data_IF_225599889870
#
_entry.id   IF_225599889870
#
_cell.length_a   1.000
_cell.length_b   1.000
_cell.length_c   1.000
_cell.angle_alpha   90.00
_cell.angle_beta   90.00
_cell.angle_gamma   90.00
#
_symmetry.space_group_name_H-M   'P 1'
#
loop_
_entity.id
_entity.type
_entity.pdbx_description
1 polymer ?
#
# COMPACT_ATOMS: atom_id res chain seq x y z
N UNK A 1 3.74 -3.92 -56.61
CA UNK A 1 2.52 -4.09 -56.16
C UNK A 1 2.99 -4.48 -54.69
N UNK A 2 4.15 -5.34 -54.26
CA UNK A 2 4.45 -6.06 -53.08
C UNK A 2 5.14 -4.90 -52.07
N UNK A 3 5.99 -3.80 -53.14
CA UNK A 3 6.49 -2.63 -52.46
C UNK A 3 5.63 -1.69 -52.07
N UNK A 4 4.37 -1.18 -52.62
CA UNK A 4 3.21 -0.51 -52.06
C UNK A 4 3.10 -1.16 -51.07
N UNK A 5 2.38 -2.25 -50.47
CA UNK A 5 1.82 -2.91 -49.94
C UNK A 5 2.78 -3.15 -48.24
N UNK A 6 3.95 -3.35 -48.84
CA UNK A 6 5.00 -3.22 -47.38
C UNK A 6 5.52 -1.77 -46.90
N UNK A 7 5.09 -0.73 -47.73
CA UNK A 7 5.24 0.50 -47.25
C UNK A 7 4.37 1.27 -46.44
N UNK A 8 2.83 0.46 -47.11
CA UNK A 8 1.05 0.71 -45.81
C UNK A 8 1.23 0.28 -44.44
N UNK A 9 2.36 -1.03 -44.59
CA UNK A 9 2.11 -1.75 -43.44
C UNK A 9 3.48 -0.92 -42.32
N UNK A 10 4.58 -0.22 -42.59
CA UNK A 10 5.23 0.52 -41.98
C UNK A 10 4.79 1.70 -41.68
N UNK A 11 4.24 2.23 -42.86
CA UNK A 11 3.47 3.36 -42.24
C UNK A 11 2.07 3.29 -41.58
N UNK A 12 1.51 2.09 -41.01
CA UNK A 12 0.27 1.87 -39.98
C UNK A 12 1.56 1.21 -38.95
N UNK A 13 2.55 0.96 -38.87
CA UNK A 13 3.24 0.30 -37.80
C UNK A 13 3.56 1.53 -36.78
N UNK A 14 3.64 2.59 -37.67
CA UNK A 14 4.60 4.42 -37.26
C UNK A 14 3.25 4.80 -36.48
N UNK A 15 2.52 5.06 -36.93
CA UNK A 15 1.08 5.25 -36.10
C UNK A 15 0.45 4.35 -34.91
N UNK A 16 0.99 3.26 -35.46
CA UNK A 16 0.43 2.45 -33.98
C UNK A 16 1.66 2.63 -33.11
N UNK A 17 3.22 3.04 -33.36
CA UNK A 17 4.06 3.21 -32.52
C UNK A 17 3.43 4.63 -31.71
N UNK A 18 2.67 5.27 -32.35
CA UNK A 18 2.47 6.61 -32.05
C UNK A 18 1.35 6.58 -30.80
N UNK A 19 0.62 5.39 -30.13
CA UNK A 19 -0.29 5.07 -28.96
C UNK A 19 0.98 4.65 -28.24
N UNK A 20 2.01 4.00 -28.20
CA UNK A 20 3.02 3.27 -27.65
C UNK A 20 3.89 4.50 -27.01
N UNK A 21 3.95 5.48 -28.12
CA UNK A 21 4.59 6.54 -27.70
C UNK A 21 4.33 7.97 -27.11
N UNK A 22 2.56 7.91 -27.63
CA UNK A 22 2.03 8.07 -26.35
C UNK A 22 2.03 8.03 -24.89
N UNK A 23 2.05 6.54 -24.87
CA UNK A 23 2.04 5.72 -23.25
C UNK A 23 3.70 5.77 -23.42
N UNK A 24 4.68 6.83 -23.36
CA UNK A 24 5.87 7.41 -22.41
C UNK A 24 5.59 6.73 -20.84
N UNK A 25 5.95 5.50 -20.67
CA UNK A 25 5.20 4.83 -19.67
C UNK A 25 6.13 5.81 -18.04
N UNK A 26 5.15 7.17 -17.88
CA UNK A 26 5.74 7.59 -16.89
C UNK A 26 5.28 7.23 -15.29
N UNK A 27 6.62 5.84 -14.99
CA UNK A 27 6.72 5.39 -14.17
C UNK A 27 6.26 6.06 -13.07
N UNK A 28 5.38 6.12 -12.22
CA UNK A 28 4.83 7.06 -11.04
C UNK A 28 5.83 7.08 -9.97
N UNK A 29 6.64 8.42 -10.08
CA UNK A 29 7.44 8.75 -8.96
C UNK A 29 7.30 8.86 -7.57
N UNK A 30 6.02 8.86 -7.42
CA UNK A 30 4.97 8.69 -6.39
C UNK A 30 4.95 7.74 -5.56
N UNK A 31 5.62 7.22 -4.34
CA UNK A 31 5.46 6.01 -3.73
C UNK A 31 3.79 5.65 -3.47
N UNK A 32 3.59 4.19 -3.85
CA UNK A 32 2.38 3.64 -3.65
C UNK A 32 2.25 2.52 -2.83
N UNK A 33 1.04 2.27 -2.05
CA UNK A 33 1.37 1.49 -0.97
C UNK A 33 1.13 0.07 -0.99
N UNK A 34 2.11 -0.76 -1.01
CA UNK A 34 2.12 -2.06 -1.76
C UNK A 34 2.28 -3.21 -0.08
N UNK A 35 2.16 -4.52 -0.29
CA UNK A 35 2.52 -5.64 0.66
C UNK A 35 3.44 -6.32 0.09
N UNK A 36 4.32 -6.93 0.80
CA UNK A 36 5.32 -7.89 0.14
C UNK A 36 5.77 -8.82 1.34
N UNK A 37 5.27 -9.87 0.92
CA UNK A 37 5.81 -11.26 1.45
C UNK A 37 7.08 -11.25 1.49
N UNK A 38 7.83 -12.41 2.96
CA UNK A 38 8.62 -12.79 2.64
C UNK A 38 9.07 -14.01 2.27
N UNK A 39 9.91 -14.69 2.08
CA UNK A 39 10.47 -16.29 1.71
C UNK A 39 10.12 -16.58 2.94
N UNK A 40 9.93 -18.29 3.25
CA UNK A 40 10.12 -18.71 4.42
C UNK A 40 11.30 -19.70 4.32
N UNK A 41 12.14 -19.27 5.16
CA UNK A 41 13.17 -20.16 5.56
C UNK A 41 14.59 -19.25 5.88
N UNK A 42 15.96 -19.71 5.89
CA UNK A 42 16.73 -19.76 6.82
C UNK A 42 17.70 -18.57 5.71
N UNK A 43 17.45 -17.25 5.05
CA UNK A 43 17.83 -16.14 4.80
C UNK A 43 18.78 -16.00 5.35
N UNK A 44 20.50 -15.82 4.48
CA UNK A 44 21.64 -15.45 4.88
C UNK A 44 21.52 -13.85 5.76
N UNK A 45 22.17 -13.99 6.61
CA UNK A 45 22.14 -12.79 7.72
C UNK A 45 22.62 -11.46 6.99
N UNK A 46 23.00 -11.65 6.03
CA UNK A 46 23.58 -10.30 4.80
C UNK A 46 22.41 -9.93 3.58
N UNK A 47 21.48 -11.05 3.18
CA UNK A 47 20.54 -11.15 2.29
C UNK A 47 19.17 -9.73 2.75
N UNK A 48 19.12 -9.23 4.27
CA UNK A 48 17.88 -8.38 4.56
C UNK A 48 18.39 -6.79 4.07
N UNK A 49 19.51 -6.56 3.59
CA UNK A 49 19.90 -4.87 3.64
C UNK A 49 18.87 -3.97 2.95
N UNK A 50 18.15 -4.62 2.18
CA UNK A 50 17.10 -3.47 0.95
C UNK A 50 15.91 -3.43 2.25
N UNK A 51 15.28 -4.30 2.97
CA UNK A 51 13.91 -4.78 3.33
C UNK A 51 14.90 -4.23 4.90
N UNK A 52 15.96 -3.77 5.37
CA UNK A 52 16.09 -3.32 7.07
C UNK A 52 16.10 -2.05 7.25
N UNK A 53 16.19 -1.44 5.85
CA UNK A 53 16.74 -0.32 5.35
C UNK A 53 15.22 0.54 5.42
N UNK A 54 14.12 -0.08 4.69
CA UNK A 54 12.49 0.54 4.80
C UNK A 54 12.15 0.33 6.19
N UNK A 55 11.02 1.39 6.38
CA UNK A 55 10.26 1.42 7.58
C UNK A 55 8.82 0.76 6.46
N UNK A 56 8.61 -0.19 7.46
CA UNK A 56 6.72 -0.97 7.22
C UNK A 56 6.13 0.27 8.17
N UNK A 57 5.14 0.27 6.81
CA UNK A 57 3.59 1.07 7.72
C UNK A 57 2.92 -0.25 9.17
N UNK A 58 3.08 -1.20 8.75
CA UNK A 58 2.30 -2.43 9.09
C UNK A 58 3.15 -3.75 8.98
N UNK A 59 3.50 -4.64 9.98
CA UNK A 59 3.78 -5.86 9.63
C UNK A 59 3.08 -7.12 10.66
N UNK A 60 2.93 -8.68 9.57
CA UNK A 60 2.00 -9.15 9.89
C UNK A 60 3.00 -10.44 10.38
N UNK A 61 1.73 -10.84 11.38
CA UNK A 61 2.71 -11.50 12.47
C UNK A 61 2.53 -13.58 11.89
N UNK A 62 1.50 -13.25 11.05
CA UNK A 62 0.29 -15.15 10.80
C UNK A 62 1.37 -15.05 9.40
N UNK A 63 1.07 -14.29 8.33
CA UNK A 63 1.73 -14.16 7.31
C UNK A 63 3.27 -13.13 7.35
N UNK A 64 4.55 -13.88 7.24
CA UNK A 64 5.71 -13.03 7.16
C UNK A 64 5.84 -12.33 5.93
N UNK A 65 5.22 -10.91 6.32
CA UNK A 65 4.75 -9.37 5.40
C UNK A 65 4.72 -8.21 6.10
N UNK A 66 4.79 -7.47 4.84
CA UNK A 66 4.80 -5.89 6.04
C UNK A 66 4.27 -4.97 4.84
N UNK A 67 3.12 -4.52 4.64
CA UNK A 67 3.06 -3.25 4.43
C UNK A 67 3.95 -1.84 4.43
N UNK A 68 3.80 -1.35 3.24
CA UNK A 68 4.85 -0.12 2.97
C UNK A 68 4.52 0.92 1.93
N UNK A 69 5.25 1.70 1.62
CA UNK A 69 4.74 2.83 1.09
C UNK A 69 6.25 2.75 -0.29
N UNK A 70 6.31 1.99 -0.84
CA UNK A 70 7.37 1.85 -2.00
C UNK A 70 7.20 2.92 -3.67
N UNK A 71 8.28 3.25 -3.75
CA UNK A 71 8.17 3.74 -5.72
C UNK A 71 8.32 2.57 -6.21
N UNK A 72 8.11 2.80 -7.62
CA UNK A 72 8.88 2.15 -8.85
C UNK A 72 9.78 1.34 -8.59
N UNK A 73 11.05 2.58 -8.23
CA UNK A 73 12.53 2.06 -8.45
C UNK A 73 12.62 1.09 -7.11
N UNK A 74 12.08 1.03 -5.85
CA UNK A 74 12.21 0.21 -5.00
C UNK A 74 11.55 -1.05 -4.84
N UNK A 75 10.20 -0.96 -5.74
CA UNK A 75 9.76 -2.25 -6.07
C UNK A 75 10.64 -3.22 -7.27
N UNK A 76 11.32 -2.37 -7.89
CA UNK A 76 12.47 -2.86 -8.70
C UNK A 76 12.92 -3.89 -8.07
N UNK A 77 14.00 -3.48 -7.21
CA UNK A 77 15.09 -3.82 -6.29
C UNK A 77 14.62 -4.85 -5.20
N UNK A 78 13.24 -4.50 -4.65
CA UNK A 78 12.59 -5.48 -3.96
C UNK A 78 12.16 -7.07 -4.72
N UNK A 79 12.02 -6.44 -6.26
CA UNK A 79 11.59 -7.98 -7.30
C UNK A 79 13.40 -8.54 -7.50
N UNK A 80 14.44 -8.01 -7.46
CA UNK A 80 15.63 -8.76 -7.38
C UNK A 80 15.87 -9.17 -5.84
N UNK A 81 15.02 -9.37 -4.86
CA UNK A 81 15.17 -9.24 -3.99
C UNK A 81 14.73 -11.31 -2.96
N UNK A 82 16.52 -12.22 -2.78
CA UNK A 82 15.80 -13.07 -2.77
C UNK A 82 15.05 -13.76 -1.50
N UNK A 83 14.64 -12.61 -0.49
CA UNK A 83 14.18 -12.61 0.51
C UNK A 83 12.59 -12.29 0.43
N UNK A 84 12.38 -11.89 -1.12
CA UNK A 84 10.99 -11.51 -1.18
C UNK A 84 10.25 -12.85 -2.33
N UNK A 85 8.92 -13.20 -1.67
CA UNK A 85 8.37 -14.21 -2.14
C UNK A 85 7.32 -13.93 -2.98
N UNK A 86 6.49 -12.40 -2.68
CA UNK A 86 5.76 -12.00 -3.86
C UNK A 86 5.73 -10.51 -2.84
N UNK A 87 4.95 -9.08 -3.92
CA UNK A 87 4.44 -8.38 -4.66
C UNK A 87 3.35 -8.03 -4.50
N UNK A 88 2.61 -7.20 -4.11
CA UNK A 88 0.96 -7.01 -4.28
C UNK A 88 0.79 -5.43 -3.99
N UNK A 89 0.04 -4.66 -4.63
CA UNK A 89 -0.69 -3.43 -4.23
C UNK A 89 -1.85 -3.68 -2.99
N UNK A 90 -1.66 -2.71 -2.42
CA UNK A 90 -2.31 -2.55 -0.90
C UNK A 90 -3.85 -1.90 -1.61
N UNK A 91 -4.60 -2.72 -2.36
CA UNK A 91 -5.77 -2.09 -2.60
C UNK A 91 -7.09 -1.78 -1.37
N UNK A 92 -7.90 -0.49 -1.15
CA UNK A 92 -8.88 -0.06 -0.98
C UNK A 92 -9.81 -1.38 -0.56
N UNK A 93 -10.04 -2.15 0.41
CA UNK A 93 -11.50 -3.04 0.60
C UNK A 93 -12.43 -2.40 1.11
N UNK A 94 -13.91 -2.67 0.53
CA UNK A 94 -15.13 -2.04 1.12
C UNK A 94 -15.86 -3.69 1.70
N UNK A 95 -16.17 -3.27 2.70
CA UNK A 95 -17.41 -4.36 3.37
C UNK A 95 -18.37 -4.21 2.33
N UNK A 96 -18.94 -5.67 1.50
CA UNK A 96 -19.90 -5.96 1.32
C UNK A 96 -21.21 -6.38 1.98
N UNK A 97 -21.89 -5.24 3.20
CA UNK A 97 -22.65 -5.30 3.99
C UNK A 97 -24.21 -5.20 2.87
N UNK A 98 -25.17 -5.94 2.81
CA UNK A 98 -26.37 -6.24 2.51
C UNK A 98 -26.87 -5.01 3.60
N UNK A 99 -28.25 -4.39 2.46
CA UNK A 99 -29.22 -3.08 3.67
C UNK A 99 -29.66 -4.24 4.66
N UNK A 100 -30.03 -5.50 4.16
CA UNK A 100 -30.60 -6.47 5.03
C UNK A 100 -29.62 -6.88 6.37
N UNK A 101 -28.64 -6.66 6.25
CA UNK A 101 -28.03 -6.90 7.54
C UNK A 101 -28.08 -5.84 8.82
N UNK A 102 -29.00 -6.88 9.86
CA UNK A 102 -29.86 -5.91 10.95
C UNK A 102 -28.35 -5.08 11.46
N UNK A 103 -28.96 -4.51 12.20
CA UNK A 103 -27.78 -4.29 13.10
C UNK A 103 -27.57 -5.45 14.41
N UNK A 104 -26.81 -5.73 15.08
CA UNK A 104 -26.63 -6.94 16.07
C UNK A 104 -27.57 -6.41 17.06
N UNK A 105 -28.78 -6.95 17.63
CA UNK A 105 -29.31 -6.68 18.48
C UNK A 105 -28.93 -5.92 20.09
N UNK A 106 -27.09 -6.55 20.51
CA UNK A 106 -26.44 -6.18 20.96
C UNK A 106 -25.95 -4.87 21.03
N UNK A 107 -25.64 -4.45 19.77
CA UNK A 107 -25.53 -3.09 19.29
C UNK A 107 -26.13 -2.05 19.92
N UNK A 108 -27.52 -2.05 19.63
CA UNK A 108 -28.57 -1.35 20.46
C UNK A 108 -28.84 -1.05 22.01
N UNK A 109 -28.56 -2.33 22.73
CA UNK A 109 -28.63 -2.28 23.64
C UNK A 109 -27.19 -1.80 24.25
N UNK A 110 -25.58 -1.97 23.80
CA UNK A 110 -24.41 -1.39 24.17
C UNK A 110 -24.50 -0.03 23.84
N UNK A 111 -25.09 0.72 23.16
CA UNK A 111 -25.45 2.27 22.69
C UNK A 111 -24.86 2.74 24.02
N UNK A 112 -25.72 2.85 25.07
CA UNK A 112 -25.39 4.02 26.33
C UNK A 112 -23.96 3.76 26.59
N UNK A 113 -22.77 2.27 26.47
CA UNK A 113 -21.90 1.94 26.95
C UNK A 113 -20.74 2.47 25.94
N UNK A 114 -21.44 1.97 25.09
CA UNK A 114 -20.69 3.08 23.68
C UNK A 114 -19.79 4.48 23.77
N UNK A 115 -21.13 5.11 24.31
CA UNK A 115 -21.31 6.49 23.72
C UNK A 115 -20.87 6.96 25.86
N UNK A 116 -20.57 6.53 26.43
CA UNK A 116 -19.60 6.84 27.36
C UNK A 116 -18.26 5.98 27.64
N UNK A 117 -17.51 5.38 27.08
CA UNK A 117 -16.37 4.90 26.03
C UNK A 117 -16.28 5.71 25.27
N UNK A 118 -16.94 6.99 24.44
CA UNK A 118 -16.16 7.70 23.11
C UNK A 118 -16.40 8.94 24.20
N UNK A 119 -17.03 9.10 25.05
CA UNK A 119 -16.71 10.39 25.94
C UNK A 119 -15.41 10.65 26.91
N UNK A 120 -14.93 8.95 26.86
CA UNK A 120 -13.55 8.50 27.91
C UNK A 120 -12.48 9.03 26.82
N UNK A 121 -12.86 7.92 25.77
CA UNK A 121 -11.52 8.14 25.08
C UNK A 121 -11.42 9.76 24.35
N UNK A 122 -12.34 10.78 24.16
CA UNK A 122 -12.33 12.05 23.92
C UNK A 122 -11.48 12.72 24.62
N UNK A 123 -11.78 12.81 25.99
CA UNK A 123 -10.99 13.21 26.81
C UNK A 123 -9.98 12.73 26.97
N UNK A 124 -9.34 11.55 26.86
CA UNK A 124 -8.26 10.97 27.04
C UNK A 124 -6.86 11.52 25.93
N UNK A 125 -7.58 11.47 24.42
CA UNK A 125 -7.16 11.88 23.51
C UNK A 125 -7.39 13.63 23.70
N UNK A 126 -8.10 14.32 24.36
CA UNK A 126 -7.26 15.43 24.38
C UNK A 126 -6.34 16.32 25.64
N UNK A 127 -6.62 15.08 26.61
CA UNK A 127 -5.67 14.96 27.52
C UNK A 127 -3.87 14.92 27.32
N UNK A 128 -3.78 13.75 26.13
CA UNK A 128 -2.65 13.74 25.24
C UNK A 128 -1.93 14.51 24.53
N UNK A 129 -3.17 15.02 23.50
CA UNK A 129 -2.76 16.30 23.18
C UNK A 129 -2.39 17.74 23.76
N UNK A 130 -3.13 17.98 24.57
CA UNK A 130 -2.76 18.70 25.62
C UNK A 130 -1.01 18.84 26.30
N UNK A 131 -0.67 17.45 26.64
CA UNK A 131 0.50 17.16 27.41
C UNK A 131 1.41 16.85 26.28
N UNK A 132 1.59 16.49 24.78
CA UNK A 132 2.39 16.82 23.59
C UNK A 132 2.28 18.37 23.29
N UNK A 133 0.95 18.75 23.42
CA UNK A 133 1.24 20.52 23.15
C UNK A 133 1.66 21.24 24.24
N UNK A 134 2.39 20.94 25.51
CA UNK A 134 2.96 21.77 26.81
C UNK A 134 4.53 21.07 26.48
N UNK A 135 4.90 20.80 25.63
CA UNK A 135 6.65 20.20 25.97
C UNK A 135 7.39 21.01 24.81
N UNK A 136 7.06 22.14 24.71
CA UNK A 136 7.60 23.63 23.81
C UNK A 136 7.41 24.66 24.50
N UNK A 137 8.95 24.71 25.12
CA UNK A 137 9.62 26.43 26.00
C UNK A 137 9.31 26.23 27.16
N UNK A 138 10.43 25.57 27.41
CA UNK A 138 11.23 26.59 28.98
C UNK A 138 12.52 26.12 28.84
N UNK A 139 13.90 27.00 28.52
CA UNK A 139 15.03 27.10 28.94
C UNK A 139 15.88 26.33 28.75
#
# INVERSE_FOLDING_TARGET
>A
EYKAFAESINEQSERLLTIRGLMQFKWADAPIPIIVKLRRGPIARGEMAVLAEMQAEQTFELLAARAMQATPDMIAQLSDDPTVDLIWPDLPVHTWLDDAVPESPRWTELAPEREKERLRLEEKRQKVLAELGGGGVSD
#
